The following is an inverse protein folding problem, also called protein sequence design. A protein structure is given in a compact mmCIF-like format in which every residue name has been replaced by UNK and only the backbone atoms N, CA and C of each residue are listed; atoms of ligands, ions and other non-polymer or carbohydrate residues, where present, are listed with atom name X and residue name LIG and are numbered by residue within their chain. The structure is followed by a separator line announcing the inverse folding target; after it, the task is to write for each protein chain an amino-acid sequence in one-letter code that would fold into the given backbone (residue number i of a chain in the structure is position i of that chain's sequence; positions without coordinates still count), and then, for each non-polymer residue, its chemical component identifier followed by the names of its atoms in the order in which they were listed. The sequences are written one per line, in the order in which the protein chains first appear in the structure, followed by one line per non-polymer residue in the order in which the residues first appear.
data_IF_781633350063
#
_entry.id   IF_781633350063
#
_cell.length_a   1.000
_cell.length_b   1.000
_cell.length_c   1.000
_cell.angle_alpha   90.00
_cell.angle_beta   90.00
_cell.angle_gamma   90.00
#
_symmetry.space_group_name_H-M   'P 1'
#
loop_
_entity.id
_entity.type
_entity.pdbx_description
1 polymer ?
#
# COMPACT_ATOMS: atom_id res chain seq x y z
N UNK A 1 -10.33 -15.32 -16.24
CA UNK A 1 -10.49 -15.21 -17.65
C UNK A 1 -11.69 -14.39 -18.00
N UNK A 2 -11.87 -13.41 -17.89
CA UNK A 2 -13.08 -12.10 -17.48
C UNK A 2 -12.68 -11.64 -19.17
N UNK A 3 -12.30 -12.09 -20.66
CA UNK A 3 -11.98 -11.33 -21.80
C UNK A 3 -13.12 -10.84 -22.13
N UNK A 4 -13.87 -11.45 -22.82
CA UNK A 4 -14.87 -10.33 -23.18
C UNK A 4 -16.02 -9.40 -22.17
N UNK A 5 -16.00 -10.04 -21.38
CA UNK A 5 -16.91 -9.54 -19.81
C UNK A 5 -15.74 -8.13 -19.41
N UNK A 6 -14.64 -7.73 -19.47
CA UNK A 6 -14.07 -6.86 -19.07
C UNK A 6 -14.63 -5.46 -19.49
N UNK A 7 -14.76 -4.74 -19.06
CA UNK A 7 -15.15 -3.05 -19.73
C UNK A 7 -14.08 -2.04 -19.71
N UNK A 8 -13.44 -2.27 -18.64
CA UNK A 8 -11.83 -1.67 -18.33
C UNK A 8 -11.50 -2.36 -17.51
N UNK A 9 -10.11 -1.88 -17.10
CA UNK A 9 -8.70 -2.06 -16.29
C UNK A 9 -8.10 -1.05 -16.68
N UNK A 10 -8.34 -1.02 -14.85
CA UNK A 10 -7.36 0.49 -14.22
C UNK A 10 -6.58 0.28 -13.40
N UNK A 11 -4.60 0.42 -13.83
CA UNK A 11 -4.24 0.27 -12.63
C UNK A 11 -2.90 0.80 -12.74
N UNK A 12 -2.32 1.55 -11.64
CA UNK A 12 -0.72 2.35 -11.43
C UNK A 12 0.19 1.62 -11.20
N UNK A 13 0.37 0.21 -10.83
CA UNK A 13 1.23 -0.59 -10.33
C UNK A 13 2.36 -0.89 -11.34
N UNK A 14 3.75 -0.94 -11.10
CA UNK A 14 4.57 -0.68 -11.71
C UNK A 14 4.65 -2.61 -12.16
N UNK A 15 4.19 -2.78 -13.45
CA UNK A 15 4.41 -4.62 -14.29
C UNK A 15 4.73 -4.37 -15.58
N UNK A 16 5.53 -5.69 -15.64
CA UNK A 16 6.14 -5.79 -16.93
C UNK A 16 5.51 -6.51 -18.24
N UNK A 17 4.14 -6.75 -18.05
CA UNK A 17 2.98 -6.92 -18.97
C UNK A 17 1.91 -5.47 -19.04
N UNK A 18 2.24 -4.72 -18.86
CA UNK A 18 1.75 -3.18 -19.09
C UNK A 18 1.93 -3.09 -20.41
N UNK A 19 3.22 -3.31 -20.94
CA UNK A 19 3.65 -3.48 -21.93
C UNK A 19 2.91 -4.14 -23.17
N UNK A 20 2.31 -5.97 -22.75
CA UNK A 20 1.24 -6.26 -23.95
C UNK A 20 0.27 -5.97 -23.98
N UNK A 21 -0.24 -4.99 -22.96
CA UNK A 21 -1.77 -4.91 -22.68
C UNK A 21 -1.93 -3.36 -23.85
N UNK A 22 -0.87 -2.70 -23.87
CA UNK A 22 -0.78 -1.10 -23.62
C UNK A 22 -1.91 -0.53 -25.46
N UNK A 23 -2.12 -1.80 -26.15
CA UNK A 23 -2.80 -1.27 -27.16
C UNK A 23 -4.19 -1.66 -27.17
N UNK A 24 -4.66 -2.31 -25.88
CA UNK A 24 -6.04 -2.33 -25.42
C UNK A 24 -6.52 -1.43 -24.95
N UNK A 25 -7.71 -0.65 -25.40
CA UNK A 25 -8.68 0.72 -25.42
C UNK A 25 -8.96 0.01 -23.85
N UNK A 26 -9.78 -1.31 -23.54
CA UNK A 26 -10.12 -1.31 -22.32
C UNK A 26 -8.99 -1.13 -20.82
N UNK A 27 -7.46 -1.02 -21.19
CA UNK A 27 -6.56 -0.84 -19.73
C UNK A 27 -6.59 0.13 -20.09
N UNK A 28 -5.91 1.06 -18.66
CA UNK A 28 -5.42 2.28 -18.49
C UNK A 28 -4.78 1.58 -17.74
N UNK A 29 -3.35 2.06 -18.20
CA UNK A 29 -2.01 1.78 -17.66
C UNK A 29 -1.00 2.72 -16.84
N UNK A 30 -0.81 2.94 -16.03
CA UNK A 30 0.00 3.79 -15.45
C UNK A 30 1.15 3.50 -14.58
N UNK A 31 2.27 4.08 -14.21
CA UNK A 31 2.99 3.52 -13.09
C UNK A 31 3.01 4.59 -11.88
N UNK A 32 2.79 3.61 -10.52
CA UNK A 32 3.20 4.56 -9.88
C UNK A 32 3.95 6.42 -9.43
N UNK A 33 4.63 6.43 -10.08
CA UNK A 33 5.85 7.54 -10.80
C UNK A 33 4.77 8.60 -11.28
N UNK A 34 3.68 8.32 -12.19
CA UNK A 34 2.57 9.18 -12.96
C UNK A 34 1.64 9.10 -12.37
N UNK A 35 0.58 8.09 -11.94
CA UNK A 35 -0.16 8.03 -11.00
C UNK A 35 0.57 7.85 -9.67
N UNK A 36 0.25 8.35 -8.33
CA UNK A 36 0.34 8.16 -6.64
C UNK A 36 -0.75 7.18 -6.30
N UNK A 37 -2.50 7.13 -6.66
CA UNK A 37 -3.03 6.72 -6.95
C UNK A 37 -4.20 6.34 -8.05
N UNK A 38 -5.02 5.23 -7.77
CA UNK A 38 -6.12 4.48 -8.79
C UNK A 38 -6.84 5.85 -9.36
N UNK A 39 -7.70 6.49 -8.61
CA UNK A 39 -8.76 7.13 -8.70
C UNK A 39 -8.46 8.36 -9.37
N UNK A 40 -6.81 9.04 -9.83
CA UNK A 40 -6.85 9.51 -10.41
C UNK A 40 -6.65 9.55 -11.57
N UNK A 41 -7.08 8.30 -12.38
CA UNK A 41 -7.39 7.60 -13.63
C UNK A 41 -8.29 7.41 -13.78
N UNK A 42 -9.37 7.22 -13.03
CA UNK A 42 -11.03 6.93 -12.83
C UNK A 42 -11.67 8.24 -12.96
N UNK A 43 -11.55 8.86 -14.77
CA UNK A 43 -11.81 10.42 -15.19
C UNK A 43 -13.35 10.17 -15.38
N UNK A 44 -13.87 11.31 -15.67
CA UNK A 44 -15.08 11.57 -16.33
C UNK A 44 -15.42 11.00 -17.61
N UNK A 45 -14.31 11.13 -18.45
CA UNK A 45 -14.33 11.06 -19.92
C UNK A 45 -13.71 9.05 -19.73
N UNK A 46 -13.20 8.76 -18.72
CA UNK A 46 -12.81 7.14 -18.85
C UNK A 46 -14.28 6.35 -18.79
N UNK A 47 -15.37 7.19 -17.89
CA UNK A 47 -16.52 6.72 -17.24
C UNK A 47 -17.19 6.48 -18.16
N UNK A 48 -17.70 7.86 -19.22
CA UNK A 48 -18.09 8.05 -20.58
C UNK A 48 -17.81 6.97 -21.66
N UNK A 49 -16.67 7.01 -21.54
CA UNK A 49 -15.88 5.75 -22.55
C UNK A 49 -16.83 4.48 -22.72
N UNK A 50 -16.17 4.09 -21.51
CA UNK A 50 -16.96 2.72 -20.65
C UNK A 50 -18.19 2.50 -20.90
N UNK A 51 -18.80 3.53 -20.39
CA UNK A 51 -20.40 3.36 -19.89
C UNK A 51 -21.09 2.50 -19.20
N UNK A 52 -22.46 2.42 -19.28
CA UNK A 52 -22.62 1.22 -17.95
C UNK A 52 -21.65 0.15 -18.14
N UNK A 53 -21.76 -0.22 -16.66
CA UNK A 53 -21.21 -1.65 -16.27
C UNK A 53 -21.92 -2.31 -14.97
N UNK A 54 -21.97 -3.58 -15.02
CA UNK A 54 -22.58 -4.17 -13.99
C UNK A 54 -21.67 -4.66 -12.74
N UNK A 55 -20.77 -4.37 -13.14
CA UNK A 55 -19.55 -4.52 -11.63
C UNK A 55 -18.04 -4.73 -11.44
N UNK A 56 -18.12 -3.83 -10.14
CA UNK A 56 -16.94 -3.39 -10.05
C UNK A 56 -16.05 -3.91 -9.23
N UNK A 57 -14.53 -4.64 -9.51
CA UNK A 57 -13.85 -5.34 -8.60
C UNK A 57 -12.66 -4.52 -8.60
N UNK A 58 -12.25 -4.45 -7.00
CA UNK A 58 -11.63 -3.23 -6.45
C UNK A 58 -10.19 -4.23 -5.16
N UNK A 59 -9.69 -3.34 -5.28
CA UNK A 59 -8.46 -3.15 -3.67
C UNK A 59 -9.64 -3.04 -2.45
N UNK A 60 -9.09 -3.68 -1.54
CA UNK A 60 -9.83 -3.41 -0.26
C UNK A 60 -8.98 -1.93 0.58
N UNK A 61 -8.03 -1.40 0.24
CA UNK A 61 -7.61 -0.28 0.76
C UNK A 61 -8.45 1.07 0.39
N UNK A 62 -8.05 2.11 0.70
CA UNK A 62 -8.68 3.38 0.47
C UNK A 62 -8.56 3.65 -0.92
N UNK A 63 -7.56 3.66 -1.58
CA UNK A 63 -7.38 3.54 -3.25
C UNK A 63 -8.28 3.15 -3.75
N UNK A 64 -8.26 1.60 -3.38
CA UNK A 64 -9.25 0.73 -4.20
C UNK A 64 -10.83 1.37 -4.41
N UNK A 65 -11.42 1.53 -2.56
CA UNK A 65 -12.57 1.46 -2.37
C UNK A 65 -12.81 3.20 -3.07
N UNK A 66 -11.96 4.03 -2.83
CA UNK A 66 -11.93 5.51 -3.58
C UNK A 66 -12.13 5.77 -4.65
N UNK A 67 -10.94 4.43 -5.57
CA UNK A 67 -11.99 4.53 -7.12
C UNK A 67 -13.39 3.81 -7.61
N UNK A 68 -13.56 2.61 -7.20
CA UNK A 68 -14.84 2.56 -7.16
C UNK A 68 -16.25 3.34 -6.44
N UNK A 69 -15.75 4.06 -5.73
CA UNK A 69 -16.85 5.06 -5.00
C UNK A 69 -17.01 6.11 -6.84
N UNK A 70 -15.46 6.66 -6.78
CA UNK A 70 -15.62 7.39 -7.99
C UNK A 70 -15.83 7.05 -9.61
N UNK A 71 -16.20 6.03 -9.95
CA UNK A 71 -16.49 5.40 -10.95
C UNK A 71 -18.53 5.51 -10.48
N UNK A 72 -18.35 5.21 -9.56
CA UNK A 72 -19.89 5.17 -9.22
C UNK A 72 -20.55 6.95 -9.17
N UNK A 73 -19.79 7.94 -9.38
CA UNK A 73 -20.15 8.72 -9.41
C UNK A 73 -19.63 9.35 -10.67
N UNK A 74 -19.37 8.36 -11.76
CA UNK A 74 -19.19 9.23 -13.54
C UNK A 74 -17.96 9.61 -13.02
N UNK A 75 -16.94 9.40 -12.44
CA UNK A 75 -15.53 10.24 -12.44
C UNK A 75 -15.30 11.30 -11.48
N UNK A 76 -16.33 11.76 -10.71
CA UNK A 76 -16.23 12.84 -9.92
C UNK A 76 -16.01 12.62 -8.57
N UNK A 77 -14.95 13.20 -8.48
CA UNK A 77 -14.16 12.87 -6.96
C UNK A 77 -15.50 12.91 -5.58
N UNK A 78 -15.45 11.92 -4.74
CA UNK A 78 -16.69 12.17 -3.80
C UNK A 78 -16.61 13.31 -2.62
N UNK A 79 -15.43 13.77 -2.45
CA UNK A 79 -15.26 15.24 -2.17
C UNK A 79 -14.02 15.58 -2.68
N UNK A 80 -13.96 17.18 -2.44
CA UNK A 80 -12.57 17.87 -2.76
C UNK A 80 -11.77 17.49 -2.51
N UNK A 81 -10.62 16.89 -3.23
CA UNK A 81 -9.05 16.95 -2.62
C UNK A 81 -9.93 15.07 -2.19
N UNK A 82 -9.97 14.31 -2.71
CA UNK A 82 -10.54 13.24 -2.38
C UNK A 82 -9.19 12.22 -3.03
N UNK A 83 -8.80 12.54 -4.28
CA UNK A 83 -7.68 12.12 -5.20
C UNK A 83 -6.34 12.29 -4.46
N UNK A 84 -6.28 13.30 -4.32
CA UNK A 84 -4.97 13.94 -3.28
C UNK A 84 -4.56 13.01 -2.03
N UNK A 85 -5.93 13.28 -1.65
CA UNK A 85 -5.72 11.88 0.31
C UNK A 85 -5.27 10.61 -0.17
N UNK A 86 -5.98 10.09 -1.50
CA UNK A 86 -5.36 8.81 -1.82
C UNK A 86 -4.32 8.53 -2.30
N UNK A 87 -3.84 9.75 -2.93
CA UNK A 87 -2.39 9.82 -3.47
C UNK A 87 -1.56 9.60 -1.73
N UNK A 88 -1.57 10.22 -1.11
CA UNK A 88 -1.12 10.63 0.32
C UNK A 88 -0.94 9.48 1.08
N UNK A 89 -1.90 8.93 0.90
CA UNK A 89 -2.21 7.26 1.89
C UNK A 89 -1.47 6.59 1.19
N UNK A 90 -1.36 6.27 -0.27
CA UNK A 90 -1.00 5.11 -0.41
C UNK A 90 0.62 4.84 -1.09
N UNK A 91 0.85 6.21 -1.41
CA UNK A 91 2.46 6.82 -1.82
C UNK A 91 3.36 7.33 -0.12
N UNK A 92 2.29 7.24 0.81
CA UNK A 92 2.77 7.91 2.24
C UNK A 92 3.85 9.09 2.24
N UNK A 93 3.22 10.12 0.97
CA UNK A 93 3.88 11.75 0.60
C UNK A 93 2.63 12.35 0.78
N UNK A 94 2.82 13.66 1.75
CA UNK A 94 2.23 14.18 1.80
C UNK A 94 1.09 14.01 3.73
N UNK A 95 0.22 14.70 3.40
CA UNK A 95 -0.68 14.61 4.86
C UNK A 95 -2.14 14.28 4.36
N UNK A 96 -2.66 13.14 4.34
CA UNK A 96 -4.06 13.01 4.17
C UNK A 96 -5.48 13.71 5.15
N UNK A 97 -6.09 14.10 4.41
CA UNK A 97 -6.62 15.05 5.08
C UNK A 97 -7.84 14.53 6.61
N UNK A 98 -8.58 14.64 7.58
CA UNK A 98 -9.29 14.25 8.45
C UNK A 98 -10.24 13.39 7.92
N UNK A 99 -11.09 13.28 6.82
CA UNK A 99 -11.45 12.86 6.17
C UNK A 99 -11.01 11.50 6.17
N UNK A 100 -9.96 11.45 4.94
CA UNK A 100 -9.58 10.15 4.40
C UNK A 100 -8.50 9.37 5.17
N UNK A 101 -8.42 9.82 6.66
CA UNK A 101 -7.72 9.65 7.53
C UNK A 101 -9.11 8.40 8.74
N UNK A 102 -10.14 8.65 8.58
CA UNK A 102 -11.15 7.96 9.15
C UNK A 102 -11.45 6.94 8.65
N UNK A 103 -11.39 7.12 6.91
CA UNK A 103 -11.51 5.76 6.44
C UNK A 103 -10.57 4.90 6.48
N UNK A 104 -9.41 5.49 6.44
CA UNK A 104 -8.11 4.53 6.26
C UNK A 104 -7.75 3.95 7.60
N UNK A 105 -8.44 4.43 8.91
CA UNK A 105 -8.39 4.02 10.32
C UNK A 105 -9.38 2.69 10.27
N UNK A 106 -10.52 3.15 9.83
CA UNK A 106 -11.91 1.89 9.54
C UNK A 106 -11.09 1.15 9.19
N UNK A 107 -10.49 0.97 7.81
CA UNK A 107 -10.21 -0.12 6.59
C UNK A 107 -8.82 -1.02 7.38
N UNK A 108 -7.72 -0.26 8.32
CA UNK A 108 -6.89 -0.80 8.90
C UNK A 108 -7.60 -1.83 9.43
N UNK A 109 -8.17 -1.29 10.63
CA UNK A 109 -8.84 -1.64 11.91
C UNK A 109 -9.40 -3.41 11.47
N UNK A 110 -10.40 -3.23 10.37
CA UNK A 110 -11.14 -4.44 9.48
C UNK A 110 -10.90 -4.44 8.10
N UNK A 111 -9.78 -5.09 8.15
CA UNK A 111 -8.92 -5.03 6.33
C UNK A 111 -9.67 -6.19 6.00
N UNK A 112 -10.81 -7.20 6.18
CA UNK A 112 -11.37 -8.23 6.19
C UNK A 112 -13.06 -8.52 6.32
N UNK A 113 -13.64 -6.55 6.20
CA UNK A 113 -14.91 -6.76 6.60
C UNK A 113 -15.52 -6.48 5.38
N UNK A 114 -16.44 -6.71 4.26
CA UNK A 114 -17.20 -6.63 3.24
C UNK A 114 -17.91 -5.86 3.56
N UNK A 115 -18.55 -5.61 4.80
CA UNK A 115 -20.34 -5.76 4.99
C UNK A 115 -19.35 -3.70 5.36
N UNK A 116 -18.57 -3.63 5.84
CA UNK A 116 -17.77 -1.77 6.20
C UNK A 116 -16.96 -1.28 4.81
N UNK A 117 -16.64 -2.72 4.11
CA UNK A 117 -16.03 -1.67 2.57
C UNK A 117 -17.42 -1.35 1.75
N UNK A 118 -18.74 -2.20 1.62
CA UNK A 118 -19.45 -1.47 1.10
C UNK A 118 -20.49 -0.47 1.65
N UNK A 119 -20.18 -0.19 2.98
CA UNK A 119 -20.50 1.35 3.89
C UNK A 119 -19.78 1.90 2.79
N UNK A 120 -18.55 2.35 3.65
CA UNK A 120 -17.54 3.20 2.92
C UNK A 120 -17.76 3.25 1.56
N UNK A 121 -17.50 2.63 0.27
CA UNK A 121 -17.76 2.64 -1.06
C UNK A 121 -19.36 3.70 -1.10
N UNK A 122 -20.29 3.22 -0.44
CA UNK A 122 -21.64 3.62 -0.57
C UNK A 122 -21.56 5.11 -0.09
N UNK A 123 -20.82 5.49 1.24
CA UNK A 123 -20.66 6.84 1.68
C UNK A 123 -19.97 7.53 0.73
N UNK A 124 -18.41 7.11 0.16
CA UNK A 124 -18.11 7.95 -0.44
C UNK A 124 -19.04 8.50 -1.50
N UNK A 125 -19.56 7.08 -2.80
CA UNK A 125 -20.49 7.46 -3.85
C UNK A 125 -21.50 8.30 -3.53
N UNK A 126 -21.76 8.54 -2.23
CA UNK A 126 -23.14 9.86 -1.95
C UNK A 126 -22.50 10.82 -1.63
N UNK A 127 -21.49 10.85 -1.99
CA UNK A 127 -21.00 12.76 -1.92
C UNK A 127 -20.59 12.86 -0.32
N UNK A 128 -20.58 11.44 0.70
CA UNK A 128 -20.54 11.88 2.68
C UNK A 128 -21.78 13.14 2.90
N UNK A 129 -22.75 13.14 2.00
CA UNK A 129 -24.33 13.63 2.46
C UNK A 129 -24.70 12.61 3.25
N UNK A 130 -24.76 11.73 3.81
CA UNK A 130 -24.98 10.31 5.20
C UNK A 130 -23.94 10.75 6.44
N UNK A 131 -24.73 11.27 7.01
CA UNK A 131 -23.83 11.96 8.23
C UNK A 131 -23.79 10.61 8.93
N UNK A 132 -24.97 9.65 9.04
CA UNK A 132 -25.02 8.82 10.09
C UNK A 132 -24.47 7.73 9.50
N UNK A 133 -23.63 7.49 8.19
CA UNK A 133 -22.63 6.35 7.81
C UNK A 133 -21.43 6.75 8.46
N UNK A 134 -21.11 7.33 9.10
CA UNK A 134 -19.74 8.13 9.76
C UNK A 134 -19.85 6.90 11.37
N UNK A 135 -20.63 6.80 11.91
CA UNK A 135 -20.82 6.11 13.48
C UNK A 135 -20.37 4.51 13.20
N UNK A 136 -20.27 3.95 12.26
CA UNK A 136 -19.82 2.42 12.21
C UNK A 136 -18.50 2.83 11.52
N UNK A 137 -17.71 3.84 10.27
CA UNK A 137 -16.86 3.96 10.07
C UNK A 137 -15.78 3.98 11.46
N UNK A 138 -16.41 5.22 12.12
CA UNK A 138 -15.35 5.90 13.42
C UNK A 138 -15.32 4.64 14.58
N UNK A 139 -16.62 3.82 14.84
CA UNK A 139 -15.96 2.75 15.42
C UNK A 139 -15.45 2.02 15.03
N UNK A 140 -15.20 1.44 14.15
CA UNK A 140 -14.13 0.50 13.44
C UNK A 140 -12.63 1.19 13.67
N UNK A 141 -12.63 2.77 13.09
CA UNK A 141 -11.53 3.24 13.19
C UNK A 141 -10.91 3.04 14.66
N UNK A 142 -11.67 3.31 15.70
CA UNK A 142 -11.47 2.79 17.14
C UNK A 142 -10.77 1.80 17.39
N UNK A 143 -11.40 0.94 17.53
CA UNK A 143 -10.54 -0.66 17.22
C UNK A 143 -9.23 -0.35 16.84
N UNK A 144 -8.68 -0.02 16.38
CA UNK A 144 -7.43 0.27 15.63
C UNK A 144 -6.33 0.92 17.39
N UNK A 145 -6.69 1.48 17.79
CA UNK A 145 -6.39 2.07 18.70
C UNK A 145 -5.11 1.09 19.31
N UNK A 146 -5.80 -0.55 20.37
CA UNK A 146 -4.84 -1.23 20.48
C UNK A 146 -3.87 -2.28 19.38
N UNK A 147 -4.41 -2.36 18.48
CA UNK A 147 -3.18 -2.61 17.21
C UNK A 147 -2.54 -1.65 17.33
N UNK A 148 -2.58 -0.63 17.20
CA UNK A 148 -1.59 0.82 17.09
C UNK A 148 -0.35 0.75 18.32
N UNK A 149 -0.61 0.21 19.47
CA UNK A 149 -0.25 0.37 21.02
C UNK A 149 0.70 -1.04 20.82
N UNK A 150 0.45 -1.94 20.54
CA UNK A 150 0.84 -3.15 20.27
C UNK A 150 2.13 -2.78 18.86
N UNK A 151 1.63 -2.18 18.02
CA UNK A 151 2.47 -2.22 16.46
C UNK A 151 4.16 -1.17 17.14
N UNK A 152 3.31 -0.21 18.19
CA UNK A 152 4.40 0.65 18.57
C UNK A 152 5.49 0.18 19.71
N UNK A 153 4.55 -0.94 20.58
CA UNK A 153 5.73 -1.87 21.13
C UNK A 153 6.94 -2.54 20.88
N UNK A 154 6.04 -3.61 19.41
CA UNK A 154 7.20 -4.29 18.99
C UNK A 154 8.13 -3.50 18.00
N UNK A 155 7.73 -1.93 17.35
CA UNK A 155 8.70 -1.30 16.79
C UNK A 155 9.78 -0.86 17.90
N UNK A 156 9.88 -1.47 19.42
CA UNK A 156 11.18 -1.18 19.46
C UNK A 156 12.01 -2.25 19.69
N UNK A 157 11.45 -3.51 19.06
CA UNK A 157 12.63 -4.20 18.92
C UNK A 157 13.40 -4.11 17.66
N UNK A 158 13.49 -3.07 16.80
CA UNK A 158 13.74 -2.98 15.41
C UNK A 158 15.46 -3.01 15.90
N UNK A 159 16.30 -3.40 14.94
CA UNK A 159 17.79 -3.62 15.04
C UNK A 159 18.28 -2.43 14.11
N UNK A 160 19.25 -1.58 14.00
CA UNK A 160 19.58 -0.99 12.97
C UNK A 160 20.69 -1.83 12.18
N UNK A 161 21.16 -1.90 11.52
CA UNK A 161 22.31 -2.72 10.58
C UNK A 161 22.75 -1.20 9.60
N UNK A 162 24.06 -0.85 9.49
CA UNK A 162 24.67 -0.01 8.93
C UNK A 162 25.22 -1.31 7.70
N UNK A 163 25.14 -0.19 6.35
CA UNK A 163 25.55 -0.46 5.30
C UNK A 163 26.76 0.22 4.80
N UNK A 164 27.75 -0.47 4.59
CA UNK A 164 29.56 0.55 4.77
C UNK A 164 29.02 0.37 2.76
N UNK A 165 28.62 -0.13 2.09
CA UNK A 165 28.75 0.31 0.85
C UNK A 165 27.42 0.49 0.18
N UNK A 166 26.40 1.98 0.09
CA UNK A 166 25.19 1.71 -0.40
C UNK A 166 25.26 1.13 -1.75
N UNK A 167 24.10 0.27 -2.13
CA UNK A 167 23.73 -0.03 -3.00
C UNK A 167 22.51 1.18 -3.80
N UNK A 168 22.34 1.76 -3.15
CA UNK A 168 21.14 2.76 -3.61
C UNK A 168 21.74 4.31 -2.55
N UNK A 169 22.69 4.95 -3.34
CA UNK A 169 22.65 6.35 -2.98
C UNK A 169 23.42 6.84 -1.62
N UNK A 170 21.82 7.21 -1.33
CA UNK A 170 22.18 7.43 0.60
C UNK A 170 21.69 6.57 1.07
N UNK A 171 21.16 5.71 0.90
CA UNK A 171 20.92 4.55 1.68
C UNK A 171 21.99 4.23 2.66
N UNK A 172 22.16 4.53 4.19
CA UNK A 172 23.35 3.47 4.80
C UNK A 172 23.04 3.10 5.75
N UNK A 173 21.52 2.27 6.33
CA UNK A 173 21.40 1.75 7.51
C UNK A 173 20.05 1.05 7.35
N UNK A 174 20.10 -0.49 7.85
CA UNK A 174 18.22 -0.79 7.39
C UNK A 174 17.80 -0.91 8.85
N UNK A 175 17.03 -1.24 9.26
CA UNK A 175 15.84 -1.40 10.46
C UNK A 175 15.04 -2.33 10.16
N UNK A 176 15.99 -3.80 10.85
CA UNK A 176 15.21 -4.89 11.03
C UNK A 176 14.70 -5.35 12.27
N UNK A 177 13.65 -5.84 12.24
CA UNK A 177 12.38 -6.61 12.78
C UNK A 177 12.32 -7.86 12.82
N UNK A 178 12.49 -8.98 13.65
CA UNK A 178 12.42 -10.22 13.51
C UNK A 178 11.28 -10.79 14.27
N UNK A 179 10.09 -11.04 13.96
CA UNK A 179 8.59 -10.99 14.35
C UNK A 179 8.64 -13.22 14.72
N UNK A 180 9.24 -13.76 13.96
CA UNK A 180 9.50 -15.22 14.26
C UNK A 180 9.06 -15.99 15.44
N UNK A 181 10.35 -15.33 16.63
CA UNK A 181 10.00 -15.83 18.13
C UNK A 181 8.24 -15.77 18.67
N UNK A 182 8.34 -14.85 18.18
CA UNK A 182 6.80 -14.16 19.34
C UNK A 182 5.94 -14.76 19.65
N UNK A 183 4.83 -14.65 20.31
CA UNK A 183 3.60 -14.52 20.14
C UNK A 183 3.13 -13.50 19.13
N UNK A 184 1.89 -14.40 18.16
CA UNK A 184 1.15 -14.22 17.14
C UNK A 184 0.45 -13.00 18.30
N UNK A 185 0.91 -11.62 17.92
CA UNK A 185 0.01 -10.33 18.62
C UNK A 185 -0.53 -9.86 16.81
N UNK A 186 -1.69 -9.49 17.26
CA UNK A 186 -2.39 -8.19 16.26
C UNK A 186 -1.52 -7.18 15.81
N UNK A 187 -0.86 -6.95 14.88
CA UNK A 187 -0.19 -5.35 14.73
C UNK A 187 -0.64 -4.74 13.34
N UNK A 188 -0.19 -3.56 13.24
CA UNK A 188 -0.60 -2.86 12.12
C UNK A 188 0.73 -3.33 10.84
N UNK A 189 1.01 -4.03 9.58
CA UNK A 189 2.03 -4.07 9.06
C UNK A 189 2.63 -2.58 8.34
N UNK A 190 1.85 -1.75 7.80
CA UNK A 190 2.00 -0.48 6.84
C UNK A 190 2.19 0.30 8.14
N UNK A 191 1.92 0.49 9.75
CA UNK A 191 2.66 1.18 10.55
C UNK A 191 4.47 1.03 10.77
N UNK A 192 4.20 -0.47 11.79
CA UNK A 192 5.71 -1.18 11.88
C UNK A 192 6.43 -0.60 10.80
N UNK A 193 5.82 -1.03 9.65
CA UNK A 193 7.07 -0.39 8.12
C UNK A 193 7.30 0.91 8.56
N UNK A 194 6.54 1.69 8.83
CA UNK A 194 6.73 2.94 8.71
C UNK A 194 7.62 3.46 9.63
N UNK A 195 7.56 3.06 11.24
CA UNK A 195 8.06 3.14 12.72
C UNK A 195 9.74 2.48 11.88
N UNK A 196 10.04 1.55 11.13
CA UNK A 196 10.83 0.98 11.20
C UNK A 196 12.05 2.18 9.93
N UNK A 197 11.26 2.60 9.17
CA UNK A 197 11.84 3.88 8.56
C UNK A 197 12.34 5.11 8.80
N UNK A 198 11.29 5.57 9.80
CA UNK A 198 12.01 6.38 10.54
C UNK A 198 13.21 5.56 11.64
N UNK A 199 13.31 4.46 11.97
CA UNK A 199 14.78 4.88 12.19
C UNK A 199 16.02 4.25 11.23
N UNK A 200 15.43 3.83 10.03
CA UNK A 200 16.52 3.85 8.76
C UNK A 200 15.99 3.96 7.42
N UNK A 201 16.47 4.38 6.61
CA UNK A 201 15.71 3.97 5.22
C UNK A 201 14.82 3.27 4.73
N UNK A 202 15.71 1.88 4.97
CA UNK A 202 14.82 0.50 4.37
C UNK A 202 14.39 0.26 6.01
N UNK A 203 13.30 -0.70 5.97
CA UNK A 203 12.58 -1.19 6.90
C UNK A 203 12.87 -2.93 6.66
N UNK A 204 12.98 -3.47 7.14
CA UNK A 204 13.14 -4.99 6.94
C UNK A 204 12.22 -5.41 8.42
N UNK A 205 11.45 -6.40 7.60
CA UNK A 205 10.21 -7.45 8.31
C UNK A 205 10.12 -8.53 8.57
N UNK A 206 10.83 -9.36 8.93
CA UNK A 206 10.56 -11.23 9.17
C UNK A 206 9.49 -11.22 10.20
N UNK A 207 8.16 -12.14 9.44
CA UNK A 207 6.85 -12.28 9.86
C UNK A 207 6.77 -13.91 9.76
N UNK A 208 6.83 -15.06 10.15
CA UNK A 208 6.78 -16.41 9.62
C UNK A 208 7.50 -16.09 8.51
N UNK A 209 7.34 -16.97 7.76
CA UNK A 209 7.81 -17.30 6.17
C UNK A 209 7.81 -16.31 5.24
N UNK A 210 7.29 -14.76 6.18
CA UNK A 210 7.44 -13.98 5.23
C UNK A 210 8.66 -12.92 5.28
N UNK A 211 9.07 -12.20 4.57
CA UNK A 211 10.42 -11.18 4.39
C UNK A 211 9.89 -9.79 3.90
N UNK A 212 9.44 -9.19 4.39
CA UNK A 212 9.36 -7.68 3.81
C UNK A 212 10.39 -6.53 3.56
N UNK A 213 9.96 -5.94 2.99
CA UNK A 213 11.16 -4.73 2.65
C UNK A 213 10.24 -3.37 2.10
N UNK A 214 10.86 -2.29 2.83
CA UNK A 214 9.96 -1.18 2.33
C UNK A 214 10.57 -0.06 2.62
N UNK A 215 10.96 1.02 1.58
CA UNK A 215 11.23 1.78 1.56
C UNK A 215 10.65 3.17 1.49
N UNK A 216 10.48 4.62 1.49
CA UNK A 216 10.14 5.62 1.08
C UNK A 216 10.04 5.51 -0.04
N UNK A 217 8.33 5.75 -0.71
CA UNK A 217 8.53 6.32 -1.77
C UNK A 217 9.27 6.60 -3.05
N UNK A 218 9.42 7.54 -2.45
CA UNK A 218 10.67 8.78 -3.26
C UNK A 218 12.00 8.84 -2.78
N UNK A 219 12.48 7.34 -2.18
CA UNK A 219 14.07 6.91 -1.61
C UNK A 219 14.93 6.52 -2.98
N UNK A 220 14.06 6.53 -4.24
CA UNK A 220 15.12 5.71 -5.00
C UNK A 220 15.41 4.33 -4.78
N UNK A 221 14.95 3.65 -3.86
CA UNK A 221 15.25 2.05 -3.94
C UNK A 221 14.14 1.63 -4.95
N UNK A 222 14.72 0.38 -5.50
CA UNK A 222 13.67 -0.44 -6.58
C UNK A 222 14.69 -1.91 -6.05
N UNK A 223 13.36 -2.38 -5.29
CA UNK A 223 13.93 -3.56 -4.39
C UNK A 223 13.58 -5.05 -5.80
N UNK A 224 12.33 -4.52 -6.61
CA UNK A 224 12.26 -5.63 -7.83
C UNK A 224 13.17 -5.70 -8.80
N UNK A 225 13.85 -4.66 -8.97
CA UNK A 225 15.74 -5.27 -9.77
C UNK A 225 16.48 -5.56 -8.87
N UNK A 226 16.54 -5.02 -7.24
CA UNK A 226 17.38 -5.88 -6.69
C UNK A 226 17.36 -7.09 -6.33
N UNK A 227 15.94 -7.57 -6.83
CA UNK A 227 15.87 -9.61 -5.88
C UNK A 227 15.18 -9.93 -7.12
N UNK A 228 14.95 -9.33 -8.57
CA UNK A 228 15.14 -9.72 -9.70
C UNK A 228 13.26 -10.43 -9.87
N UNK A 229 12.47 -9.39 -9.01
CA UNK A 229 10.97 -9.86 -9.04
C UNK A 229 10.00 -8.96 -10.49
N UNK A 230 9.40 -9.87 -11.33
CA UNK A 230 8.72 -9.31 -12.29
C UNK A 230 7.75 -8.25 -12.15
N UNK A 231 7.22 -7.73 -10.76
CA UNK A 231 5.83 -6.89 -10.25
C UNK A 231 6.08 -7.05 -9.54
N UNK A 232 4.91 -5.75 -9.13
CA UNK A 232 5.02 -5.16 -7.61
C UNK A 232 5.22 -3.65 -7.24
N UNK A 233 5.18 -3.40 -6.18
CA UNK A 233 5.95 -1.78 -5.77
C UNK A 233 7.31 -1.56 -5.95
N UNK A 234 7.83 -0.99 -6.55
CA UNK A 234 9.70 -0.79 -6.40
C UNK A 234 10.18 -0.53 -5.13
N UNK A 235 9.54 0.11 -4.23
CA UNK A 235 9.46 0.27 -2.68
C UNK A 235 9.12 -0.48 -1.57
N UNK A 236 8.14 -1.71 -1.95
CA UNK A 236 7.48 -2.62 -1.39
C UNK A 236 7.97 -3.71 -1.63
N UNK A 237 8.30 -4.76 -0.78
CA UNK A 237 8.19 -6.49 -1.56
C UNK A 237 7.77 -7.11 -0.35
N UNK A 238 7.03 -8.10 -0.92
CA UNK A 238 7.17 -9.10 0.67
C UNK A 238 7.60 -10.54 -0.54
N UNK A 239 8.58 -11.32 0.01
CA UNK A 239 9.05 -13.03 -0.42
C UNK A 239 9.23 -13.54 0.64
N UNK A 240 9.40 -15.00 0.39
CA UNK A 240 9.68 -15.64 1.39
C UNK A 240 11.28 -15.54 1.82
N UNK A 241 11.05 -15.88 3.47
CA UNK A 241 12.02 -15.52 4.47
C UNK A 241 13.41 -15.81 4.04
N UNK A 242 13.52 -16.87 3.21
CA UNK A 242 14.87 -17.74 2.77
C UNK A 242 15.74 -16.58 1.93
N UNK A 243 14.99 -16.10 1.27
CA UNK A 243 15.51 -14.10 1.08
C UNK A 243 16.11 -13.84 1.22
N UNK A 244 16.12 -13.96 2.69
CA UNK A 244 16.97 -12.75 4.11
C UNK A 244 18.35 -12.22 3.62
N UNK A 245 19.43 -13.33 3.66
CA UNK A 245 20.58 -13.54 3.02
C UNK A 245 21.15 -13.04 1.90
N UNK A 246 20.25 -13.01 0.74
CA UNK A 246 20.39 -12.92 -0.63
C UNK A 246 19.94 -11.10 -0.36
N UNK A 247 18.96 -10.83 0.26
CA UNK A 247 18.47 -9.41 0.32
C UNK A 247 19.42 -8.44 0.82
N UNK A 248 20.11 -8.73 2.52
CA UNK A 248 20.88 -8.21 2.54
C UNK A 248 22.59 -8.08 2.20
N UNK A 249 22.86 -9.21 1.01
CA UNK A 249 24.41 -9.51 0.93
C UNK A 249 23.83 -8.02 -0.59
N UNK A 250 23.05 -7.87 -1.28
CA UNK A 250 22.59 -7.18 -2.19
C UNK A 250 22.50 -6.06 -2.10
N UNK A 251 21.83 -5.93 -0.18
CA UNK A 251 21.68 -4.47 0.54
C UNK A 251 22.85 -3.98 0.71
N UNK A 252 24.22 -4.70 0.86
CA UNK A 252 25.89 -4.12 1.03
C UNK A 252 25.98 -4.16 2.37
N UNK A 253 25.14 -5.11 3.12
CA UNK A 253 25.16 -5.89 4.53
C UNK A 253 26.18 -6.66 4.77
N UNK A 254 27.12 -6.45 5.58
CA UNK A 254 28.75 -7.18 5.93
C UNK A 254 28.52 -8.27 6.36
N UNK A 255 29.36 -9.20 6.17
CA UNK A 255 29.10 -10.52 6.58
C UNK A 255 29.26 -10.31 8.32
N UNK A 256 29.80 -9.44 8.96
CA UNK A 256 30.32 -9.71 10.53
C UNK A 256 28.77 -9.16 10.66
N UNK A 257 28.21 -7.88 10.71
CA UNK A 257 26.52 -7.78 10.77
C UNK A 257 25.99 -8.79 10.68
N UNK A 258 25.96 -9.34 9.30
CA UNK A 258 24.90 -10.42 9.21
C UNK A 258 24.94 -11.50 10.58
N UNK A 259 26.41 -11.84 10.72
CA UNK A 259 26.39 -13.20 11.87
C UNK A 259 25.68 -12.50 13.24
N UNK A 260 25.44 -11.18 13.21
CA UNK A 260 24.95 -10.94 14.95
C UNK A 260 23.36 -10.87 14.69
N UNK A 261 22.30 -11.56 13.63
CA UNK A 261 21.44 -11.30 13.47
C UNK A 261 20.61 -12.97 13.10
N UNK A 262 22.04 -13.91 13.24
CA UNK A 262 21.76 -15.41 13.12
C UNK A 262 22.66 -16.09 14.48
#
# INVERSE_FOLDING_TARGET
ALGPRLAAWVDHHDHLLHAAYASDSRFVLATKAQHGACPEMVTPELCARVGQIDTIVCHTDFDGLSSAAKWLREGIEPYPGADDDARAIDTRLGTPSAIARRFDRAIRARPRDPALFGLIVRHLANGLSDASLWTPIDEAGRELEEVERTTHDLAKGYRRLDIPKPTFGRVSSIALLDLSSGARARYDKTELLLLGQARATIALLLDGDTLTLAAPFDSGVNFLDLLGLSGGMPTLVSVHRDRLEEALDRLGVSRSERALLL
#
